data_IF_653866677262
#
_entry.id   IF_653866677262
#
_cell.length_a   1.000
_cell.length_b   1.000
_cell.length_c   1.000
_cell.angle_alpha   90.00
_cell.angle_beta   90.00
_cell.angle_gamma   90.00
#
_symmetry.space_group_name_H-M   'P 1'
#
loop_
_entity.id
_entity.type
_entity.pdbx_description
1 polymer ?
#
# COMPACT_ATOMS: atom_id res chain seq x y z
N UNK A 1 -6.38 -28.58 -24.88
CA UNK A 1 -6.21 -27.14 -24.32
C UNK A 1 -6.74 -26.09 -25.91
N UNK A 2 -7.92 -24.77 -25.31
CA UNK A 2 -7.95 -23.91 -26.64
C UNK A 2 -7.00 -22.62 -26.22
N UNK A 3 -6.76 -21.97 -27.06
CA UNK A 3 -5.98 -20.72 -27.51
C UNK A 3 -7.13 -19.71 -26.81
N UNK A 4 -6.61 -18.87 -25.70
CA UNK A 4 -6.82 -17.93 -24.94
C UNK A 4 -7.71 -16.33 -26.42
N UNK A 5 -8.49 -16.07 -25.79
CA UNK A 5 -9.01 -15.29 -27.06
C UNK A 5 -8.15 -14.24 -27.39
N UNK A 6 -8.21 -13.62 -28.75
CA UNK A 6 -7.44 -12.64 -29.28
C UNK A 6 -7.42 -11.61 -28.37
N UNK A 7 -8.35 -10.54 -27.91
CA UNK A 7 -8.71 -9.64 -26.96
C UNK A 7 -8.22 -9.61 -25.83
N UNK A 8 -7.39 -10.53 -25.38
CA UNK A 8 -6.37 -10.41 -24.25
C UNK A 8 -5.65 -9.99 -24.33
N UNK A 9 -4.77 -10.24 -25.65
CA UNK A 9 -3.63 -9.72 -26.25
C UNK A 9 -3.43 -8.14 -27.05
N UNK A 10 -4.66 -7.45 -27.14
CA UNK A 10 -4.42 -6.27 -27.35
C UNK A 10 -3.69 -5.12 -26.55
N UNK A 11 -3.19 -4.25 -27.53
CA UNK A 11 -2.41 -3.30 -26.95
C UNK A 11 -3.20 -2.38 -25.98
N UNK A 12 -3.11 -1.75 -24.69
CA UNK A 12 -3.57 -0.91 -24.80
C UNK A 12 -3.33 0.69 -24.98
N UNK A 13 -4.40 1.52 -25.14
CA UNK A 13 -4.42 2.51 -25.92
C UNK A 13 -3.83 3.79 -24.94
N UNK A 14 -3.25 4.60 -24.89
CA UNK A 14 -2.82 5.97 -24.00
C UNK A 14 -3.40 6.39 -23.03
N UNK A 15 -4.81 6.03 -23.19
CA UNK A 15 -5.89 6.82 -22.13
C UNK A 15 -5.68 6.22 -21.02
N UNK A 16 -6.01 4.74 -21.70
CA UNK A 16 -5.87 3.15 -20.92
C UNK A 16 -4.86 3.42 -19.83
N UNK A 17 -3.95 3.58 -20.31
CA UNK A 17 -2.15 3.60 -19.90
C UNK A 17 -2.29 4.96 -18.80
N UNK A 18 -2.57 5.72 -19.15
CA UNK A 18 -2.88 7.57 -17.82
C UNK A 18 -3.81 6.98 -17.00
N UNK A 19 -5.05 6.55 -17.46
CA UNK A 19 -5.82 5.99 -16.09
C UNK A 19 -4.80 5.21 -15.29
N UNK A 20 -4.37 3.97 -15.46
CA UNK A 20 -4.05 2.91 -14.88
C UNK A 20 -2.77 3.93 -13.81
N UNK A 21 -1.76 4.41 -14.60
CA UNK A 21 -1.13 5.44 -14.19
C UNK A 21 -1.03 6.67 -12.75
N UNK A 22 -2.66 6.97 -13.20
CA UNK A 22 -2.91 7.94 -12.13
C UNK A 22 -3.79 7.19 -10.95
N UNK A 23 -3.92 5.86 -11.11
CA UNK A 23 -4.20 4.97 -10.06
C UNK A 23 -3.69 4.73 -8.82
N UNK A 24 -2.69 4.83 -8.83
CA UNK A 24 -1.68 4.79 -8.10
C UNK A 24 -1.88 6.17 -6.97
N UNK A 25 -1.74 7.03 -7.64
CA UNK A 25 -1.34 8.95 -7.11
C UNK A 25 -2.88 8.84 -6.32
N UNK A 26 -3.78 8.44 -7.55
CA UNK A 26 -4.89 8.88 -6.10
C UNK A 26 -5.22 7.75 -5.10
N UNK A 27 -4.56 6.91 -4.73
CA UNK A 27 -4.72 6.19 -3.09
C UNK A 27 -3.50 6.44 -2.20
N UNK A 28 -3.00 7.65 -2.10
CA UNK A 28 -2.43 8.27 -1.22
C UNK A 28 -3.33 8.63 0.25
N UNK A 29 -3.21 7.50 1.13
CA UNK A 29 -3.94 8.48 2.26
C UNK A 29 -2.64 8.57 3.32
N UNK A 30 -3.26 9.38 4.59
CA UNK A 30 -2.70 10.26 5.76
C UNK A 30 -1.71 9.71 5.99
N UNK A 31 -1.88 7.82 6.11
CA UNK A 31 -0.96 7.00 7.02
C UNK A 31 -0.20 6.36 6.08
N UNK A 32 -0.45 6.56 4.61
CA UNK A 32 -0.03 5.44 3.78
C UNK A 32 -0.44 5.66 2.64
N UNK A 33 -0.85 3.55 2.03
CA UNK A 33 -1.32 4.26 0.80
C UNK A 33 -2.13 2.82 0.34
N UNK A 34 -3.39 2.47 -0.29
CA UNK A 34 -4.50 1.75 -0.57
C UNK A 34 -3.64 0.62 -1.42
N UNK A 35 -3.18 -0.91 -0.73
CA UNK A 35 -2.96 -1.55 -1.98
C UNK A 35 -4.13 -2.26 -2.98
N UNK A 36 -5.29 -1.67 -2.81
CA UNK A 36 -6.11 -2.51 -3.62
C UNK A 36 -5.96 -2.52 -4.90
N UNK A 37 -6.39 -3.47 -6.42
CA UNK A 37 -6.39 -2.91 -7.16
C UNK A 37 -6.47 -2.20 -8.41
N UNK A 38 -6.42 -2.31 -9.14
CA UNK A 38 -6.63 -0.92 -10.56
C UNK A 38 -8.27 -1.15 -10.83
N UNK A 39 -9.16 -0.57 -10.68
CA UNK A 39 -10.31 -0.72 -10.88
C UNK A 39 -11.77 -1.44 -10.21
N UNK A 40 -11.11 -1.26 -8.63
CA UNK A 40 -11.94 -1.81 -7.83
C UNK A 40 -12.11 -0.61 -6.69
N UNK A 41 -13.61 -0.48 -6.71
CA UNK A 41 -13.71 0.67 -5.66
C UNK A 41 -13.34 0.31 -4.07
N UNK A 42 -12.94 1.70 -3.15
CA UNK A 42 -12.76 1.76 -2.28
C UNK A 42 -14.06 2.96 -1.80
N UNK A 43 -14.30 2.06 -0.83
CA UNK A 43 -15.47 3.28 -0.25
C UNK A 43 -15.49 3.90 0.98
N UNK A 44 -13.99 3.85 1.75
CA UNK A 44 -13.38 4.58 2.88
C UNK A 44 -12.11 5.66 2.54
N UNK A 45 -12.79 6.76 2.97
CA UNK A 45 -12.00 8.08 3.47
C UNK A 45 -11.58 7.69 4.56
N UNK A 46 -12.11 7.37 5.76
CA UNK A 46 -11.76 7.10 7.03
C UNK A 46 -11.67 5.44 7.88
N UNK A 47 -12.18 4.44 6.78
CA UNK A 47 -11.85 3.05 7.18
C UNK A 47 -10.54 2.63 6.73
N UNK A 48 -9.41 3.19 6.72
CA UNK A 48 -8.42 2.99 5.99
C UNK A 48 -7.34 2.11 7.10
N UNK A 49 -7.56 2.76 8.39
CA UNK A 49 -6.75 2.01 9.63
C UNK A 49 -7.20 0.80 9.60
N UNK A 50 -8.69 0.15 9.29
CA UNK A 50 -9.71 -0.73 9.63
C UNK A 50 -8.84 -1.77 8.65
N UNK A 51 -8.73 -1.11 7.14
CA UNK A 51 -8.32 -2.18 6.24
C UNK A 51 -7.28 -2.86 5.61
N UNK A 52 -7.36 -3.91 5.48
CA UNK A 52 -6.21 -5.19 5.48
C UNK A 52 -5.54 -4.72 4.59
N UNK A 53 -5.93 -3.85 3.51
CA UNK A 53 -4.68 -3.39 2.19
C UNK A 53 -4.20 -2.20 2.51
N UNK A 54 -4.82 -1.64 3.15
CA UNK A 54 -3.65 -0.46 4.25
C UNK A 54 -2.44 -0.87 3.95
N UNK A 55 -1.33 -0.56 3.14
CA UNK A 55 0.32 -0.77 3.69
C UNK A 55 0.50 0.78 4.23
N UNK A 56 1.16 0.60 5.37
CA UNK A 56 1.05 1.93 6.51
C UNK A 56 2.80 2.26 6.10
N UNK A 57 2.95 3.54 5.45
CA UNK A 57 4.15 4.18 5.13
C UNK A 57 4.70 4.63 6.86
N UNK A 58 5.92 4.13 6.93
CA UNK A 58 6.94 3.83 8.13
C UNK A 58 7.46 5.54 8.66
N UNK A 59 7.00 6.51 7.70
CA UNK A 59 7.24 8.53 7.91
C UNK A 59 6.06 8.35 8.44
N UNK A 60 4.74 7.88 8.21
CA UNK A 60 3.56 8.47 9.14
C UNK A 60 3.75 7.11 10.72
N UNK A 61 4.61 6.77 11.18
CA UNK A 61 4.59 6.01 12.37
C UNK A 61 3.85 6.76 13.32
N UNK A 62 4.22 7.86 13.57
CA UNK A 62 3.81 8.87 14.61
C UNK A 62 2.78 9.41 14.20
N UNK A 63 1.62 9.91 13.30
CA UNK A 63 0.29 9.59 13.20
C UNK A 63 -0.37 8.70 13.55
N UNK A 64 0.09 7.52 13.24
CA UNK A 64 -0.30 5.83 14.07
C UNK A 64 -0.82 6.23 15.05
N UNK A 65 0.52 5.99 15.67
CA UNK A 65 0.75 6.24 17.50
C UNK A 65 -0.37 7.18 17.81
N UNK A 66 -0.34 8.41 17.46
CA UNK A 66 -1.61 9.43 17.83
C UNK A 66 -2.84 9.27 17.20
N UNK A 67 -3.64 8.65 16.17
CA UNK A 67 -4.34 7.36 16.40
C UNK A 67 -4.79 6.64 17.56
N UNK A 68 -3.53 5.72 17.47
CA UNK A 68 -3.88 4.80 18.45
C UNK A 68 -4.63 5.04 19.78
N UNK A 69 -3.62 6.04 20.67
CA UNK A 69 -3.70 6.96 21.94
C UNK A 69 -5.28 8.03 21.67
N UNK A 70 -5.57 8.80 20.88
CA UNK A 70 -7.18 9.05 20.55
C UNK A 70 -7.92 7.82 20.90
N UNK A 71 -7.98 6.23 19.80
CA UNK A 71 -8.95 5.24 20.12
C UNK A 71 -8.53 5.02 21.28
N UNK A 72 -8.02 4.76 22.37
CA UNK A 72 -7.87 4.40 23.56
C UNK A 72 -8.40 5.55 24.46
N UNK A 73 -8.20 6.90 24.27
CA UNK A 73 -9.14 7.76 25.22
C UNK A 73 -10.37 7.72 24.96
N UNK A 74 -10.80 7.61 23.89
CA UNK A 74 -12.00 7.58 23.54
C UNK A 74 -12.71 6.17 23.82
N UNK A 75 -12.55 4.92 24.09
CA UNK A 75 -12.63 4.06 24.33
C UNK A 75 -12.76 4.07 25.99
N UNK A 76 -11.57 4.51 26.45
CA UNK A 76 -12.21 4.63 27.82
C UNK A 76 -13.32 5.49 28.40
N UNK A 77 -13.30 6.98 27.53
CA UNK A 77 -14.63 7.48 27.55
C UNK A 77 -16.22 6.64 27.80
N UNK A 78 -16.18 6.29 26.34
CA UNK A 78 -17.28 5.24 25.66
C UNK A 78 -17.76 4.23 26.97
N UNK A 79 -16.77 3.94 27.80
CA UNK A 79 -16.81 3.11 28.82
C UNK A 79 -17.84 4.11 29.73
N UNK A 80 -17.07 5.15 30.14
CA UNK A 80 -17.31 5.42 31.92
C UNK A 80 -18.76 6.31 31.09
N UNK A 81 -19.08 6.35 30.21
CA UNK A 81 -20.51 7.18 30.03
C UNK A 81 -21.34 5.76 29.28
N UNK A 82 -21.11 4.73 29.08
CA UNK A 82 -21.77 3.64 29.18
C UNK A 82 -22.46 3.63 27.41
N UNK A 83 -21.83 4.37 26.69
CA UNK A 83 -21.78 4.51 25.38
C UNK A 83 -22.09 2.89 24.78
N UNK A 84 -22.35 2.14 25.01
CA UNK A 84 -22.37 0.55 24.74
C UNK A 84 -22.37 0.31 22.94
N UNK A 85 -23.48 1.37 21.94
CA UNK A 85 -22.86 1.21 21.14
C UNK A 85 -22.01 1.88 19.85
N UNK A 86 -20.94 2.24 20.52
CA UNK A 86 -20.03 2.83 20.00
C UNK A 86 -18.26 2.30 20.45
N UNK A 87 -18.63 1.19 21.74
CA UNK A 87 -17.66 0.60 21.82
C UNK A 87 -17.19 -0.63 20.98
N UNK A 88 -17.76 -1.42 19.96
CA UNK A 88 -17.32 -2.11 19.50
C UNK A 88 -16.83 -1.70 18.40
N UNK A 89 -17.14 -0.24 17.69
CA UNK A 89 -16.38 0.56 16.24
C UNK A 89 -15.24 1.08 17.02
N UNK A 90 -15.00 1.35 18.37
CA UNK A 90 -13.65 1.67 18.99
C UNK A 90 -12.42 1.08 19.11
N UNK A 91 -13.35 -0.59 19.44
CA UNK A 91 -12.43 -1.34 19.42
C UNK A 91 -12.23 -1.93 17.84
N UNK A 92 -12.52 -2.45 17.33
CA UNK A 92 -12.26 -2.61 16.03
C UNK A 92 -11.04 -1.37 15.15
N UNK A 93 -11.26 -0.14 15.86
CA UNK A 93 -10.25 0.53 15.29
C UNK A 93 -9.43 0.45 15.69
N UNK A 94 -9.15 0.33 16.70
CA UNK A 94 -8.09 0.20 17.74
C UNK A 94 -7.29 -1.05 18.13
N UNK A 95 -7.88 -2.24 17.33
CA UNK A 95 -7.13 -3.15 16.91
C UNK A 95 -6.19 -2.84 15.74
N UNK A 96 -7.28 -2.27 14.45
CA UNK A 96 -6.84 -1.88 13.22
C UNK A 96 -5.41 -1.01 13.11
N UNK A 97 -5.07 0.10 14.51
CA UNK A 97 -4.34 0.92 14.45
C UNK A 97 -2.96 0.00 15.27
N UNK A 98 -3.22 -1.00 16.45
CA UNK A 98 -2.07 -2.12 16.54
C UNK A 98 -1.49 -2.97 15.98
N UNK A 99 -2.30 -3.35 14.84
CA UNK A 99 -1.83 -4.30 13.67
C UNK A 99 -1.05 -3.64 12.71
N UNK A 100 -1.31 -2.07 12.48
CA UNK A 100 -0.30 -1.64 11.64
C UNK A 100 0.86 -1.12 12.06
N UNK A 101 0.88 -0.74 13.00
CA UNK A 101 1.85 -0.24 14.49
C UNK A 101 3.19 -1.74 14.48
N UNK A 102 2.52 -2.37 14.55
CA UNK A 102 3.29 -4.03 14.54
C UNK A 102 3.90 -4.23 13.19
N UNK A 103 2.74 -3.97 11.98
CA UNK A 103 3.99 -4.45 10.34
C UNK A 103 4.90 -3.40 10.96
N UNK A 104 4.83 -2.22 11.16
CA UNK A 104 5.75 -1.15 10.82
C UNK A 104 7.11 -2.16 11.84
N UNK A 105 7.11 -2.32 12.78
CA UNK A 105 8.05 -2.81 13.54
C UNK A 105 8.43 -4.30 13.11
N UNK A 106 7.85 -5.10 12.59
CA UNK A 106 8.43 -6.46 11.25
C UNK A 106 9.24 -6.06 10.57
N UNK A 107 8.99 -4.97 9.67
CA UNK A 107 9.14 -4.70 8.67
C UNK A 107 10.41 -4.02 8.83
N UNK A 108 10.77 -3.26 10.04
CA UNK A 108 12.42 -2.80 10.35
C UNK A 108 13.09 -4.35 10.69
N UNK A 109 13.03 -5.02 11.43
CA UNK A 109 13.43 -6.19 12.00
C UNK A 109 13.98 -7.66 10.69
N UNK A 110 12.92 -7.64 9.85
CA UNK A 110 13.56 -8.47 8.65
C UNK A 110 14.22 -7.77 7.71
N UNK A 111 14.55 -6.42 7.59
CA UNK A 111 15.83 -5.80 7.19
C UNK A 111 16.81 -6.13 7.79
N UNK A 112 17.35 -6.09 9.01
CA UNK A 112 18.34 -6.12 9.72
C UNK A 112 18.62 -7.84 9.52
N UNK A 113 17.36 -8.44 9.40
CA UNK A 113 17.91 -9.99 9.11
C UNK A 113 17.42 -10.85 7.90
N UNK A 114 17.79 -9.66 7.17
CA UNK A 114 17.34 -10.70 5.60
C UNK A 114 18.49 -11.53 5.16
N UNK A 115 18.27 -12.68 4.55
CA UNK A 115 19.05 -13.65 3.89
C UNK A 115 19.39 -13.22 2.36
N UNK A 116 20.44 -13.04 2.67
CA UNK A 116 21.20 -12.56 1.13
C UNK A 116 20.66 -13.46 -0.02
N UNK A 117 20.19 -13.32 -0.80
CA UNK A 117 19.56 -14.12 -1.92
C UNK A 117 20.16 -14.46 -3.04
N UNK A 118 21.75 -13.75 -3.09
CA UNK A 118 22.38 -13.11 -4.44
C UNK A 118 21.63 -12.28 -5.52
N UNK A 119 20.20 -11.68 -5.32
CA UNK A 119 19.85 -10.97 -6.18
C UNK A 119 20.89 -9.75 -6.77
N UNK A 120 20.73 -9.09 -7.25
CA UNK A 120 21.56 -7.96 -7.78
C UNK A 120 20.80 -6.44 -7.53
N UNK A 121 20.75 -5.75 -6.38
CA UNK A 121 20.25 -4.78 -5.96
C UNK A 121 20.41 -3.98 -7.12
N UNK A 122 18.90 -2.65 -7.28
CA UNK A 122 18.40 -2.26 -8.07
C UNK A 122 19.95 -1.39 -8.50
N UNK A 123 20.66 -0.69 -8.03
CA UNK A 123 21.65 0.00 -8.64
C UNK A 123 22.47 -1.00 -9.58
N UNK A 124 22.90 -2.21 -9.59
CA UNK A 124 23.26 -3.41 -10.24
C UNK A 124 23.05 -3.35 -11.14
N UNK A 125 21.51 -3.50 -11.63
CA UNK A 125 20.62 -3.74 -12.48
C UNK A 125 20.14 -2.79 -13.79
N UNK A 126 20.26 -1.55 -13.29
CA UNK A 126 20.02 -0.09 -13.84
C UNK A 126 21.46 0.51 -14.51
N UNK A 127 22.55 -0.21 -14.01
CA UNK A 127 23.77 -0.41 -15.03
C UNK A 127 24.21 -0.67 -16.34
N UNK A 128 23.26 -1.75 -16.93
CA UNK A 128 22.58 -2.93 -17.60
C UNK A 128 21.86 -2.15 -18.56
N UNK A 129 21.78 -0.85 -18.86
CA UNK A 129 21.13 -0.25 -19.87
C UNK A 129 22.12 -0.26 -21.14
N UNK A 130 22.32 -1.59 -22.32
CA UNK A 130 23.47 -1.64 -23.24
C UNK A 130 23.01 -0.18 -23.89
N UNK A 131 23.95 0.61 -24.21
CA UNK A 131 23.79 1.72 -25.45
C UNK A 131 23.73 0.84 -26.82
N UNK A 132 22.78 0.48 -27.21
CA UNK A 132 22.58 0.39 -28.57
C UNK A 132 22.98 1.41 -29.32
N UNK A 133 24.54 0.38 -30.12
CA UNK A 133 24.87 1.05 -30.44
C UNK A 133 23.69 1.45 -32.11
N UNK A 134 23.31 2.68 -32.86
CA UNK A 134 22.57 2.18 -33.96
C UNK A 134 23.73 2.18 -34.83
N UNK A 135 23.23 1.07 -35.97
CA UNK A 135 24.07 1.09 -37.40
C UNK A 135 24.13 2.01 -38.17
N UNK A 136 25.18 2.03 -38.82
CA UNK A 136 25.44 3.57 -39.80
C UNK A 136 24.96 2.92 -40.98
N UNK A 137 24.01 4.11 -41.90
CA UNK A 137 23.71 3.75 -42.65
C UNK A 137 24.83 3.98 -43.89
N UNK A 138 24.84 3.11 -44.59
CA UNK A 138 25.32 2.74 -46.03
C UNK A 138 25.12 3.21 -46.86
N UNK A 139 25.20 4.29 -48.11
CA UNK A 139 25.25 4.36 -49.23
C UNK A 139 25.56 5.47 -49.26
#
# INVERSE_FOLDING_TARGET
RATRPGEEYRTPTDQEWEAFLSHFERRKLSVGTCARAFNTPCIHEHACVRCSLLRPDPAQRQRLEEIHDNLQARLAEAHREAWIGEIEGLEVSLNGAKQKLALLDTGKSTRTTATNLGMPGFAQIAGRSGTAALPTPAI
#
